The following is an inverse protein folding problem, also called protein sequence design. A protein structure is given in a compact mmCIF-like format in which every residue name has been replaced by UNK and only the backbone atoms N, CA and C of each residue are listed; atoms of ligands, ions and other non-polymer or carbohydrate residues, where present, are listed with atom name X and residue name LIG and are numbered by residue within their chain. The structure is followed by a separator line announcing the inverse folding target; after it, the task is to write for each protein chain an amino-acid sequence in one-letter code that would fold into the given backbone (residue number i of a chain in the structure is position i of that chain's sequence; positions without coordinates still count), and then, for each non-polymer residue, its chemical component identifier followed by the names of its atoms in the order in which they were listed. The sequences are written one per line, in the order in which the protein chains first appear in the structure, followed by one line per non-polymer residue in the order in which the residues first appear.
data_IF_784815108367
#
_entry.id   IF_784815108367
#
_cell.length_a   1.000
_cell.length_b   1.000
_cell.length_c   1.000
_cell.angle_alpha   90.00
_cell.angle_beta   90.00
_cell.angle_gamma   90.00
#
_symmetry.space_group_name_H-M   'P 1'
#
loop_
_entity.id
_entity.type
_entity.pdbx_description
1 polymer ?
#
# COMPACT_ATOMS: atom_id res chain seq x y z
N UNK A 1 -14.42 16.34 9.36
CA UNK A 1 -12.33 16.23 10.12
C UNK A 1 -11.78 16.19 9.34
N UNK A 2 -10.54 17.04 9.82
CA UNK A 2 -9.78 16.56 8.68
C UNK A 2 -9.13 15.48 8.62
N UNK A 3 -8.03 14.94 7.39
CA UNK A 3 -7.70 14.09 7.14
C UNK A 3 -6.41 14.01 8.21
N UNK A 4 -5.82 13.28 9.26
CA UNK A 4 -4.63 13.29 9.05
C UNK A 4 -3.76 11.94 9.19
N UNK A 5 -2.21 11.74 8.97
CA UNK A 5 -1.28 10.45 8.69
C UNK A 5 -0.79 10.35 9.79
N UNK A 6 -0.71 9.29 10.50
CA UNK A 6 -0.10 8.62 11.45
C UNK A 6 0.57 7.60 11.59
N UNK A 7 1.74 7.35 12.08
CA UNK A 7 2.53 6.20 11.99
C UNK A 7 1.51 4.87 13.10
N UNK A 8 1.58 4.19 12.07
CA UNK A 8 0.73 2.73 13.60
C UNK A 8 1.69 1.72 13.36
N UNK A 9 0.95 0.77 13.35
CA UNK A 9 1.85 -0.59 13.39
C UNK A 9 1.02 -2.06 13.01
N UNK A 10 1.54 -3.11 12.68
CA UNK A 10 0.97 -4.33 12.18
C UNK A 10 -0.29 -4.84 12.88
N UNK A 11 -0.53 -4.98 14.14
CA UNK A 11 -2.30 -5.19 14.33
C UNK A 11 -2.98 -3.72 13.69
N UNK A 12 -2.61 -2.40 14.04
CA UNK A 12 -3.63 -1.70 13.22
C UNK A 12 -4.10 -1.69 12.27
N UNK A 13 -2.91 -2.44 11.28
CA UNK A 13 -2.77 -2.92 9.84
C UNK A 13 -3.93 -3.75 9.66
N UNK A 14 -3.62 -5.03 10.60
CA UNK A 14 -4.06 -6.25 10.01
C UNK A 14 -5.43 -5.93 10.33
N UNK A 15 -5.91 -5.30 10.95
CA UNK A 15 -7.57 -4.85 11.99
C UNK A 15 -8.09 -4.02 10.72
N UNK A 16 -7.62 -2.98 10.33
CA UNK A 16 -7.91 -2.45 9.01
C UNK A 16 -8.21 -3.60 7.61
N UNK A 17 -7.53 -4.16 7.41
CA UNK A 17 -7.34 -4.94 6.67
C UNK A 17 -8.41 -5.88 6.22
N UNK A 18 -8.51 -6.56 8.03
CA UNK A 18 -9.77 -7.53 8.03
C UNK A 18 -11.13 -6.94 8.12
N UNK A 19 -11.24 -5.30 8.04
CA UNK A 19 -12.58 -4.96 7.82
C UNK A 19 -12.94 -4.56 6.47
N UNK A 20 -11.51 -4.95 5.66
CA UNK A 20 -12.06 -4.16 3.64
C UNK A 20 -12.32 -5.37 3.19
N UNK A 21 -13.61 -5.51 2.70
CA UNK A 21 -13.49 -6.57 1.87
C UNK A 21 -13.39 -7.35 0.47
N UNK A 22 -12.37 -6.55 0.25
CA UNK A 22 -11.44 -7.08 -1.39
C UNK A 22 -10.47 -7.80 -1.05
N UNK A 23 -10.14 -7.54 0.53
CA UNK A 23 -8.99 -8.97 1.21
C UNK A 23 -9.63 -10.22 1.80
N UNK A 24 -10.93 -10.15 2.01
CA UNK A 24 -10.99 -11.33 2.14
C UNK A 24 -11.76 -12.69 1.08
N UNK A 25 -10.28 -13.15 0.27
CA UNK A 25 -10.49 -14.25 -0.14
C UNK A 25 -9.62 -15.74 -0.20
N UNK A 26 -10.25 -16.61 0.25
CA UNK A 26 -10.06 -17.95 -0.51
C UNK A 26 -8.03 -18.31 0.57
N UNK A 27 -7.47 -18.45 -0.71
CA UNK A 27 -5.67 -18.27 -0.15
C UNK A 27 -5.45 -17.42 0.50
N UNK A 28 -5.81 -16.39 -0.12
CA UNK A 28 -5.10 -14.90 0.20
C UNK A 28 -5.75 -14.68 2.05
N UNK A 29 -5.92 -15.36 2.50
CA UNK A 29 -6.41 -15.34 3.87
C UNK A 29 -5.52 -14.40 4.65
N UNK A 30 -6.14 -13.16 5.18
CA UNK A 30 -5.05 -12.53 5.97
C UNK A 30 -4.35 -12.91 7.37
N UNK A 31 -2.98 -13.07 7.71
CA UNK A 31 -2.45 -14.09 8.54
C UNK A 31 -1.68 -13.02 9.61
N UNK A 32 -2.29 -12.37 11.07
CA UNK A 32 -1.67 -11.45 11.75
C UNK A 32 -0.07 -11.79 11.98
N UNK A 33 0.33 -13.03 12.35
CA UNK A 33 1.74 -13.69 12.20
C UNK A 33 2.26 -12.91 10.93
N UNK A 34 2.11 -13.21 9.78
CA UNK A 34 2.66 -12.55 8.89
C UNK A 34 2.52 -10.95 8.90
N UNK A 35 1.58 -10.07 8.65
CA UNK A 35 1.86 -8.84 9.00
C UNK A 35 3.07 -8.22 9.94
N UNK A 36 3.09 -8.94 11.37
CA UNK A 36 4.33 -9.12 12.22
C UNK A 36 5.56 -9.28 11.62
N UNK A 37 5.54 -10.21 10.69
CA UNK A 37 6.88 -10.35 10.34
C UNK A 37 7.46 -9.49 9.37
N UNK A 38 6.42 -8.89 8.44
CA UNK A 38 7.11 -8.09 7.23
C UNK A 38 6.96 -7.00 7.64
N UNK A 39 5.82 -6.46 8.70
CA UNK A 39 6.13 -5.04 9.35
C UNK A 39 7.22 -4.64 10.51
N UNK A 40 7.81 -5.77 11.53
CA UNK A 40 8.02 -5.53 12.67
C UNK A 40 9.42 -5.05 12.23
N UNK A 41 10.25 -3.97 13.00
CA UNK A 41 11.64 -3.77 12.84
C UNK A 41 11.57 -2.92 12.53
N UNK A 42 13.30 -2.51 11.61
CA UNK A 42 13.71 -1.02 11.22
C UNK A 42 13.12 -0.83 9.51
N UNK A 43 12.70 -2.45 8.81
CA UNK A 43 12.61 -2.47 7.70
C UNK A 43 10.80 -2.33 7.36
N UNK A 44 9.97 -1.96 8.52
CA UNK A 44 9.30 -1.96 8.06
C UNK A 44 8.15 -0.31 8.91
N UNK A 45 7.07 -0.18 7.83
CA UNK A 45 6.33 1.10 8.02
C UNK A 45 5.20 0.45 7.86
N UNK A 46 3.99 1.24 8.73
CA UNK A 46 2.34 1.49 8.93
C UNK A 46 2.18 3.08 8.84
N UNK A 47 1.25 3.16 8.04
CA UNK A 47 0.76 4.49 7.79
C UNK A 47 -0.51 4.24 7.98
N UNK A 48 -1.37 5.39 9.09
CA UNK A 48 -2.99 5.24 9.19
C UNK A 48 -3.30 6.53 8.19
N UNK A 49 -4.53 6.47 8.14
CA UNK A 49 -4.93 7.43 7.47
C UNK A 49 -5.99 7.66 9.09
N UNK A 50 -6.64 8.80 9.29
CA UNK A 50 -7.05 9.36 10.83
C UNK A 50 -8.33 10.54 10.02
N UNK A 51 -9.20 10.02 10.57
CA UNK A 51 -10.56 11.14 10.73
C UNK A 51 -11.35 10.75 11.83
N UNK A 52 -10.65 12.05 12.09
CA UNK A 52 -10.95 12.61 13.79
C UNK A 52 -9.66 11.21 14.40
N UNK A 53 -10.46 10.32 15.27
CA UNK A 53 -9.57 9.20 16.06
C UNK A 53 -9.70 8.19 15.70
N UNK A 54 -10.22 8.31 14.45
CA UNK A 54 -10.93 7.05 13.88
C UNK A 54 -10.06 6.80 12.82
N UNK A 55 -9.27 5.39 12.39
CA UNK A 55 -8.32 5.18 11.44
C UNK A 55 -9.58 4.56 10.20
N UNK A 56 -9.45 4.81 9.41
CA UNK A 56 -9.89 4.89 8.20
C UNK A 56 -9.79 4.45 6.98
N UNK A 57 -8.08 3.96 7.20
CA UNK A 57 -7.52 3.66 6.00
C UNK A 57 -6.02 3.44 6.46
N UNK A 58 -5.09 2.63 5.87
CA UNK A 58 -3.89 2.40 5.72
C UNK A 58 -2.89 2.36 4.41
N UNK A 59 -1.35 2.13 5.09
CA UNK A 59 -0.72 1.36 3.80
C UNK A 59 0.27 0.69 4.75
N UNK A 60 1.03 -0.20 4.54
CA UNK A 60 2.11 -0.75 4.86
C UNK A 60 2.99 -1.20 3.78
N UNK A 61 4.47 -1.12 4.15
CA UNK A 61 5.31 -1.71 3.17
C UNK A 61 6.49 -2.09 4.14
N UNK A 62 7.79 -2.54 3.35
CA UNK A 62 9.34 -3.35 4.37
C UNK A 62 9.94 -2.96 2.91
N UNK A 63 11.60 -2.75 3.53
CA UNK A 63 12.17 -3.12 2.58
C UNK A 63 12.98 -4.18 2.47
N UNK A 64 12.36 -5.21 1.48
CA UNK A 64 12.15 -6.40 1.12
C UNK A 64 13.23 -6.68 -0.04
N UNK A 65 13.73 -5.76 -1.14
CA UNK A 65 14.72 -6.59 -2.02
C UNK A 65 15.86 -6.07 -1.42
N UNK A 66 16.43 -4.73 -0.31
CA UNK A 66 17.93 -4.55 0.31
C UNK A 66 18.46 -3.90 -0.88
N UNK A 67 17.79 -3.00 -1.72
CA UNK A 67 18.10 -2.68 -3.22
C UNK A 67 18.29 -0.86 -3.55
N UNK A 68 17.49 -0.63 -2.01
CA UNK A 68 17.99 1.11 -2.62
C UNK A 68 16.02 1.50 -2.81
N UNK A 69 15.23 0.46 -2.91
CA UNK A 69 13.78 0.70 -3.17
C UNK A 69 13.41 0.11 -2.40
N UNK A 70 11.86 0.56 -1.77
CA UNK A 70 10.81 0.46 -0.87
C UNK A 70 9.67 -0.23 -1.71
N UNK A 71 9.14 -1.48 -0.97
CA UNK A 71 8.23 -2.42 -1.45
C UNK A 71 6.82 -1.93 -1.19
N UNK A 72 6.05 -1.36 -1.39
CA UNK A 72 4.25 -1.16 -0.88
C UNK A 72 3.75 -2.50 -1.16
N UNK A 73 3.63 -3.04 0.09
CA UNK A 73 3.00 -4.38 0.46
C UNK A 73 1.05 -4.47 0.25
N UNK A 74 0.90 -3.02 0.97
CA UNK A 74 -0.59 -3.24 1.06
C UNK A 74 -1.07 -2.12 1.61
N UNK A 75 -2.65 -1.79 1.25
CA UNK A 75 -2.92 -0.53 1.56
C UNK A 75 -4.92 -0.93 1.62
N UNK A 76 -5.29 0.09 2.07
CA UNK A 76 -6.56 0.25 2.15
C UNK A 76 -7.58 1.20 2.50
N UNK A 77 -8.17 1.74 1.82
CA UNK A 77 -9.09 2.52 2.63
C UNK A 77 -10.83 1.32 2.71
N UNK A 78 -11.38 1.49 4.26
CA UNK A 78 -12.63 1.39 4.44
C UNK A 78 -13.74 2.04 3.89
N UNK A 79 -14.58 1.11 3.11
CA UNK A 79 -15.60 1.27 2.27
C UNK A 79 -16.54 2.87 2.24
N UNK A 80 -16.78 2.74 3.47
CA UNK A 80 -17.47 4.35 4.13
C UNK A 80 -16.72 5.14 4.13
N UNK A 81 -15.61 5.33 3.79
CA UNK A 81 -14.53 6.54 3.87
C UNK A 81 -13.96 7.04 2.56
N UNK A 82 -14.30 5.86 1.23
CA UNK A 82 -13.78 6.16 0.24
C UNK A 82 -14.54 7.55 -0.99
N UNK A 83 -13.92 7.85 -1.29
CA UNK A 83 -14.13 8.88 -2.42
C UNK A 83 -13.38 10.25 -1.63
N UNK A 84 -13.02 10.13 -0.47
CA UNK A 84 -12.37 11.32 -0.27
C UNK A 84 -10.93 11.85 -0.07
N UNK A 85 -10.65 11.54 -0.93
CA UNK A 85 -9.07 11.12 -0.82
C UNK A 85 -7.77 10.68 0.17
N UNK A 86 -8.46 9.82 0.37
CA UNK A 86 -7.51 8.86 1.69
C UNK A 86 -6.67 7.78 0.86
N UNK A 87 -7.12 7.31 -0.05
CA UNK A 87 -5.80 6.62 -0.70
C UNK A 87 -4.63 7.38 -1.38
N UNK A 88 -5.19 8.55 -2.10
CA UNK A 88 -3.98 9.78 -2.08
C UNK A 88 -3.44 10.05 -1.43
N UNK A 89 -4.43 10.72 -0.26
CA UNK A 89 -2.72 11.07 1.22
C UNK A 89 -2.22 10.23 1.46
N UNK A 90 -2.66 8.93 1.58
CA UNK A 90 -1.53 7.85 1.97
C UNK A 90 -0.51 7.12 0.78
N UNK A 91 -1.16 7.40 -0.11
CA UNK A 91 0.48 7.48 -1.01
C UNK A 91 1.18 8.06 -1.01
N UNK A 92 0.99 9.27 -1.22
CA UNK A 92 1.83 10.46 -1.01
C UNK A 92 2.61 10.85 0.22
N UNK A 93 1.79 10.39 1.32
CA UNK A 93 2.41 10.01 2.94
C UNK A 93 3.80 9.04 2.41
N UNK A 94 3.48 7.98 1.86
CA UNK A 94 4.82 7.05 1.90
C UNK A 94 5.60 7.30 0.78
N UNK A 95 5.41 7.90 -0.45
CA UNK A 95 6.17 8.47 -1.33
C UNK A 95 7.13 9.75 -0.31
N UNK A 96 6.95 10.08 0.68
CA UNK A 96 7.35 11.57 1.30
C UNK A 96 8.16 10.83 1.89
N UNK A 97 7.98 10.07 3.07
CA UNK A 97 8.58 8.88 3.88
C UNK A 97 9.75 8.08 3.53
N UNK A 98 9.67 7.40 2.22
CA UNK A 98 10.22 6.55 1.37
C UNK A 98 11.22 7.72 1.13
N UNK A 99 11.20 8.70 0.43
CA UNK A 99 12.30 9.88 0.49
C UNK A 99 13.03 10.16 1.28
N UNK A 100 12.65 10.67 2.42
CA UNK A 100 13.23 10.88 3.21
C UNK A 100 14.20 10.10 4.28
N UNK A 101 13.31 8.65 4.04
CA UNK A 101 14.47 7.77 4.40
C UNK A 101 15.64 7.26 3.34
N UNK A 102 15.51 7.87 2.50
CA UNK A 102 16.58 7.46 1.26
C UNK A 102 16.59 6.26 0.05
N UNK A 103 15.05 6.13 0.20
CA UNK A 103 15.13 5.18 -1.21
C UNK A 103 14.54 5.68 -2.62
N UNK A 104 15.11 4.93 -3.32
CA UNK A 104 15.34 5.34 -4.61
C UNK A 104 14.03 5.63 -5.51
N UNK A 105 13.49 4.18 -5.05
CA UNK A 105 11.84 4.05 -5.86
C UNK A 105 11.16 3.31 -5.15
N UNK A 106 10.05 3.40 -5.59
CA UNK A 106 8.69 2.47 -4.73
C UNK A 106 8.24 1.32 -5.81
N UNK A 107 7.89 0.01 -5.41
CA UNK A 107 7.52 -1.57 -6.33
C UNK A 107 6.25 -1.65 -5.68
N UNK A 108 5.45 -1.58 -6.31
CA UNK A 108 3.68 -2.09 -5.76
C UNK A 108 3.78 -3.52 -7.07
N UNK A 109 3.14 -3.96 -5.69
CA UNK A 109 1.83 -5.71 -6.78
C UNK A 109 0.90 -5.46 -6.92
N UNK A 110 0.06 -5.32 -8.02
CA UNK A 110 -1.57 -5.54 -7.35
C UNK A 110 -1.88 -6.28 -8.77
N UNK A 111 -3.52 -6.52 -8.42
CA UNK A 111 -3.87 -7.36 -9.32
C UNK A 111 -4.99 -6.43 -10.64
N UNK A 112 -5.26 -6.96 -11.59
CA UNK A 112 -6.22 -6.08 -12.54
C UNK A 112 -7.85 -6.14 -11.91
N UNK A 113 -8.18 -6.89 -10.99
CA UNK A 113 -9.63 -6.85 -10.04
C UNK A 113 -9.53 -5.60 -9.45
N UNK A 114 -8.21 -5.15 -8.86
CA UNK A 114 -8.50 -3.77 -8.21
C UNK A 114 -8.52 -2.53 -8.87
N UNK A 115 -9.12 -1.98 -9.94
CA UNK A 115 -9.19 -0.92 -11.05
C UNK A 115 -8.98 -0.13 -10.26
N UNK A 116 -9.84 0.69 -9.10
CA UNK A 116 -9.24 1.62 -8.29
C UNK A 116 -7.82 2.00 -8.16
N UNK A 117 -7.16 0.98 -7.89
CA UNK A 117 -5.54 1.05 -6.95
C UNK A 117 -4.63 1.37 -8.72
N UNK A 118 -5.25 0.65 -9.39
CA UNK A 118 -4.32 0.37 -10.69
C UNK A 118 -4.55 1.60 -11.65
N UNK A 119 -5.76 2.03 -11.53
CA UNK A 119 -5.77 3.77 -11.95
C UNK A 119 -4.83 4.72 -11.43
N UNK A 120 -4.81 4.86 -9.91
CA UNK A 120 -4.59 5.67 -8.76
C UNK A 120 -3.06 5.67 -8.83
N UNK A 121 -2.36 4.60 -9.10
CA UNK A 121 -0.69 4.30 -9.56
C UNK A 121 -0.08 5.15 -10.98
N UNK A 122 -1.14 4.47 -12.07
CA UNK A 122 -0.77 5.13 -13.29
C UNK A 122 -1.13 6.64 -12.91
N UNK A 123 -2.37 6.98 -13.03
CA UNK A 123 -2.24 8.48 -12.48
C UNK A 123 -1.31 9.26 -12.12
N UNK A 124 -0.59 8.17 -10.91
CA UNK A 124 0.79 9.21 -10.26
C UNK A 124 2.00 8.65 -10.33
N UNK A 125 2.01 8.20 -11.67
CA UNK A 125 3.33 8.45 -12.38
C UNK A 125 4.10 6.62 -12.09
N UNK A 126 2.94 5.54 -11.82
CA UNK A 126 3.76 4.52 -11.81
C UNK A 126 3.60 3.72 -13.01
N UNK A 127 4.49 3.20 -13.52
CA UNK A 127 5.04 2.49 -14.47
C UNK A 127 4.98 0.67 -14.11
N UNK A 128 4.49 0.50 -15.19
CA UNK A 128 3.82 -1.14 -14.94
C UNK A 128 5.00 -1.84 -16.13
N UNK A 129 5.42 -2.63 -15.02
CA UNK A 129 6.87 -3.07 -15.69
C UNK A 129 6.47 -5.03 -16.09
N UNK A 130 5.66 -5.33 -15.55
CA UNK A 130 5.42 -7.04 -15.76
C UNK A 130 4.00 -7.29 -15.71
N UNK A 131 3.31 -8.11 -16.07
CA UNK A 131 2.18 -8.52 -16.10
C UNK A 131 2.50 -10.25 -15.85
N UNK A 132 1.87 -10.52 -14.88
CA UNK A 132 2.09 -12.54 -14.64
C UNK A 132 0.40 -12.91 -15.13
N UNK A 133 0.30 -13.38 -15.95
CA UNK A 133 -0.77 -13.79 -16.53
C UNK A 133 -1.69 -15.02 -15.42
N UNK A 134 -2.61 -14.87 -14.93
CA UNK A 134 -3.52 -16.17 -14.22
C UNK A 134 -4.36 -16.71 -15.48
N UNK A 135 -5.19 -17.67 -15.17
CA UNK A 135 -6.18 -18.07 -16.30
C UNK A 135 -7.77 -17.01 -16.44
N UNK A 136 -8.14 -16.72 -15.19
CA UNK A 136 -8.65 -15.49 -14.71
C UNK A 136 -7.96 -13.67 -14.64
N UNK A 137 -7.90 -13.54 -16.06
CA UNK A 137 -7.46 -11.69 -15.91
C UNK A 137 -7.76 -11.12 -15.52
N UNK A 138 -8.56 -10.97 -14.38
CA UNK A 138 -9.08 -9.93 -13.50
C UNK A 138 -7.95 -10.77 -11.89
N UNK A 139 -7.55 -11.72 -12.15
CA UNK A 139 -6.28 -12.32 -10.89
C UNK A 139 -4.93 -11.73 -11.52
N UNK A 140 -4.88 -11.50 -12.82
CA UNK A 140 -3.29 -10.42 -13.56
C UNK A 140 -2.85 -10.18 -12.20
N UNK A 141 -1.64 -10.59 -12.16
CA UNK A 141 -0.46 -9.60 -11.25
C UNK A 141 0.27 -8.73 -12.01
N UNK A 142 0.33 -7.28 -11.80
CA UNK A 142 1.18 -6.56 -11.81
C UNK A 142 2.35 -5.94 -10.93
N UNK A 143 3.06 -5.72 -11.44
CA UNK A 143 4.40 -5.19 -11.26
C UNK A 143 4.42 -3.54 -11.52
N UNK A 144 4.84 -2.57 -10.94
CA UNK A 144 4.30 -1.29 -11.08
C UNK A 144 6.00 -0.72 -10.09
N UNK A 145 6.47 0.06 -11.03
CA UNK A 145 7.17 0.92 -10.03
C UNK A 145 7.29 2.58 -10.56
N UNK A 146 7.57 3.16 -9.55
CA UNK A 146 7.96 4.88 -9.34
C UNK A 146 9.37 5.26 -8.98
N UNK A 147 9.97 5.75 -9.56
CA UNK A 147 11.06 6.77 -9.08
C UNK A 147 11.19 7.96 -8.05
N UNK A 148 11.20 7.90 -7.04
CA UNK A 148 11.09 8.83 -6.13
C UNK A 148 12.33 10.27 -6.14
N UNK A 149 13.49 10.10 -7.19
CA UNK A 149 14.01 10.71 -7.31
C UNK A 149 13.78 11.43 -8.52
N UNK A 150 14.13 12.61 -8.84
CA UNK A 150 13.99 13.15 -10.28
C UNK A 150 15.74 12.69 -10.63
N UNK A 151 15.76 13.08 -12.05
CA UNK A 151 17.12 12.83 -12.62
C UNK A 151 17.63 14.50 -12.84
N UNK A 152 17.55 14.49 -11.78
CA UNK A 152 17.95 15.88 -11.04
C UNK A 152 19.15 16.78 -11.86
#
# INVERSE_FOLDING_TARGET
DALRIDIGDAEAAYALACAIPEFERGDDALDLREFRQRLSGRSGLVLLALAGDRAVGFKAGYDRYGDGSWYSWMGGVLPEARGHGVAVALLHAQEQWAMAAGFERIYVKTRNRHRAMLRLLVKFGYDILQVQARDDGAENRLLLCKRLRGDG
#
